data_IF_737163458623
#
_entry.id   IF_737163458623
#
_cell.length_a   1.000
_cell.length_b   1.000
_cell.length_c   1.000
_cell.angle_alpha   90.00
_cell.angle_beta   90.00
_cell.angle_gamma   90.00
#
_symmetry.space_group_name_H-M   'P 1'
#
loop_
_entity.id
_entity.type
_entity.pdbx_description
1 polymer ?
#
# COMPACT_ATOMS: atom_id res chain seq x y z
N UNK A 1 43.01 2.12 -14.47
CA UNK A 1 42.34 1.92 -14.56
C UNK A 1 41.03 1.67 -13.65
N UNK A 2 41.37 1.76 -13.94
CA UNK A 2 40.88 1.62 -13.51
C UNK A 2 39.91 1.42 -12.12
N UNK A 3 39.44 1.41 -12.45
CA UNK A 3 38.56 1.41 -11.99
C UNK A 3 37.99 1.51 -11.23
N UNK A 4 37.86 1.79 -11.60
CA UNK A 4 36.74 2.44 -11.65
C UNK A 4 35.83 1.53 -11.10
N UNK A 5 35.64 1.57 -11.00
CA UNK A 5 34.83 0.73 -10.84
C UNK A 5 34.01 0.82 -10.22
N UNK A 6 33.87 0.89 -9.99
CA UNK A 6 33.63 0.82 -9.02
C UNK A 6 32.27 1.19 -7.86
N UNK A 7 32.50 1.51 -8.47
CA UNK A 7 31.62 1.63 -8.18
C UNK A 7 30.77 1.78 -7.90
N UNK A 8 30.15 1.32 -8.04
CA UNK A 8 29.39 1.21 -8.38
C UNK A 8 28.71 0.91 -7.07
N UNK A 9 28.68 0.53 -7.19
CA UNK A 9 27.87 0.35 -6.53
C UNK A 9 27.73 0.24 -5.83
N UNK A 10 27.46 1.11 -5.68
CA UNK A 10 27.36 0.83 -4.59
C UNK A 10 25.94 1.57 -4.59
N UNK A 11 25.59 1.72 -4.74
CA UNK A 11 25.11 2.06 -4.65
C UNK A 11 24.31 1.66 -4.48
N UNK A 12 23.92 1.47 -4.77
CA UNK A 12 23.32 1.31 -4.74
C UNK A 12 22.89 0.55 -3.76
N UNK A 13 22.63 0.48 -3.60
CA UNK A 13 22.04 0.61 -2.72
C UNK A 13 21.45 1.04 -2.03
N UNK A 14 21.95 1.45 -2.13
CA UNK A 14 20.90 1.40 -1.23
C UNK A 14 19.86 1.58 -1.26
N UNK A 15 19.85 1.78 -1.58
CA UNK A 15 18.60 2.45 -1.46
C UNK A 15 18.11 1.83 -1.40
N UNK A 16 17.90 1.54 -0.94
CA UNK A 16 16.84 0.63 -0.64
C UNK A 16 16.46 0.73 0.38
N UNK A 17 16.45 1.76 0.55
CA UNK A 17 16.23 1.76 1.72
C UNK A 17 14.79 1.24 1.91
N UNK A 18 14.54 1.11 2.45
CA UNK A 18 13.91 0.46 2.45
C UNK A 18 13.01 1.22 3.44
N UNK A 19 12.31 0.90 2.89
CA UNK A 19 11.34 1.60 3.30
C UNK A 19 10.21 1.42 4.53
N UNK A 20 9.82 -0.32 3.79
CA UNK A 20 9.21 -0.46 4.31
C UNK A 20 9.07 -1.19 6.22
N UNK A 21 8.49 -0.61 6.85
CA UNK A 21 8.99 -1.10 8.52
C UNK A 21 8.87 -2.71 8.27
N UNK A 22 9.91 -3.08 9.39
CA UNK A 22 9.78 -4.80 9.55
C UNK A 22 9.63 -4.96 11.24
N UNK A 23 9.44 -4.27 11.59
CA UNK A 23 9.44 -3.81 13.28
C UNK A 23 7.95 -4.39 13.34
N UNK A 24 8.14 -5.53 14.36
CA UNK A 24 6.48 -5.73 15.03
C UNK A 24 6.05 -4.70 15.86
N UNK A 25 4.97 -4.89 15.87
CA UNK A 25 4.51 -3.71 17.40
C UNK A 25 4.69 -4.45 18.73
N UNK A 26 4.44 -4.15 19.38
CA UNK A 26 4.58 -4.89 20.66
C UNK A 26 3.45 -5.52 21.04
N UNK A 27 2.39 -4.71 20.90
CA UNK A 27 1.02 -5.06 21.46
C UNK A 27 0.13 -4.90 19.39
N UNK A 28 -0.93 -5.38 19.89
CA UNK A 28 -1.84 -5.44 18.71
C UNK A 28 -1.44 -5.99 17.51
N UNK A 29 -1.10 -4.88 16.65
CA UNK A 29 -1.35 -4.83 15.13
C UNK A 29 -1.12 -3.69 14.32
N UNK A 30 -0.35 -3.77 13.26
CA UNK A 30 -0.37 -2.14 12.98
C UNK A 30 -0.51 -2.53 11.32
N UNK A 31 -1.24 -1.98 10.65
CA UNK A 31 -1.28 -2.06 8.76
C UNK A 31 0.00 -0.55 8.12
N UNK A 32 0.73 -1.75 7.56
CA UNK A 32 1.53 -0.87 6.41
C UNK A 32 1.31 -1.03 5.62
N UNK A 33 2.01 -0.07 4.69
CA UNK A 33 1.50 -0.25 2.90
C UNK A 33 2.80 -0.24 2.52
N UNK A 34 3.38 -0.89 1.68
CA UNK A 34 4.51 -0.57 0.79
C UNK A 34 4.69 0.76 -0.02
N UNK A 35 3.21 1.02 -0.33
CA UNK A 35 3.46 2.82 -0.87
C UNK A 35 2.14 3.49 -0.16
N UNK A 36 2.74 4.83 0.24
CA UNK A 36 1.42 5.85 0.97
C UNK A 36 0.85 6.45 -0.10
N UNK A 37 1.73 6.61 -1.18
CA UNK A 37 0.87 7.51 -2.36
C UNK A 37 0.95 6.38 -3.88
N UNK A 38 0.14 6.59 -4.88
CA UNK A 38 -0.24 5.98 -6.09
C UNK A 38 -0.47 7.03 -6.72
N UNK A 39 -0.52 7.05 -8.11
CA UNK A 39 -0.77 7.83 -8.90
C UNK A 39 -1.42 6.88 -9.96
N UNK A 40 -2.56 7.24 -10.35
CA UNK A 40 -2.97 5.93 -11.71
C UNK A 40 -3.73 6.99 -12.68
N UNK A 41 -4.41 6.23 -13.79
CA UNK A 41 -5.01 7.20 -14.83
C UNK A 41 -6.30 6.59 -15.23
N UNK A 42 -7.06 6.66 -15.52
CA UNK A 42 -8.35 6.34 -16.10
C UNK A 42 -8.32 5.19 -17.02
N UNK A 43 -8.94 4.09 -16.34
CA UNK A 43 -8.58 2.88 -17.61
C UNK A 43 -7.08 2.17 -16.68
N UNK A 44 -6.75 2.36 -15.57
CA UNK A 44 -5.49 2.16 -15.28
C UNK A 44 -5.84 1.32 -13.98
N UNK A 45 -4.67 0.16 -13.82
CA UNK A 45 -4.79 -0.45 -12.25
C UNK A 45 -3.08 -0.72 -12.10
N UNK A 46 -3.52 -0.62 -11.09
CA UNK A 46 -2.22 -0.65 -9.82
C UNK A 46 -2.24 -1.50 -8.95
N UNK A 47 -1.48 -2.44 -7.73
CA UNK A 47 -1.47 -3.03 -7.24
C UNK A 47 -0.10 -2.30 -6.15
N UNK A 48 -0.55 -2.37 -4.66
CA UNK A 48 0.69 -2.28 -3.54
C UNK A 48 -0.18 -3.21 -2.61
N UNK A 49 1.41 -3.43 -1.99
CA UNK A 49 1.39 -4.45 -0.85
C UNK A 49 0.99 -3.86 0.65
N UNK A 50 -0.05 -4.77 1.13
CA UNK A 50 -0.32 -4.03 2.35
C UNK A 50 -0.23 -4.75 3.53
N UNK A 51 0.65 -4.98 4.44
CA UNK A 51 1.28 -5.59 5.66
C UNK A 51 0.48 -5.68 6.78
N UNK A 52 0.08 -7.04 7.68
CA UNK A 52 -0.72 -6.79 8.62
C UNK A 52 0.54 -6.84 9.32
N UNK A 53 1.29 -6.30 10.66
CA UNK A 53 2.20 -6.42 11.53
C UNK A 53 1.34 -6.83 12.31
N UNK A 54 1.61 -8.05 13.53
CA UNK A 54 1.28 -8.80 14.01
C UNK A 54 2.19 -8.89 15.46
N UNK A 55 1.65 -8.37 16.58
CA UNK A 55 2.63 -8.75 17.96
C UNK A 55 2.46 -10.19 17.94
N UNK A 56 3.24 -10.21 19.40
CA UNK A 56 2.97 -11.90 19.47
C UNK A 56 1.72 -12.12 19.82
N UNK A 57 0.77 -11.49 20.58
CA UNK A 57 -0.25 -12.26 20.99
C UNK A 57 -1.47 -11.91 19.85
N UNK A 58 -1.03 -11.71 19.08
CA UNK A 58 -2.12 -11.54 17.88
C UNK A 58 -1.65 -12.35 16.59
N UNK A 59 -0.19 -13.17 16.89
CA UNK A 59 -0.12 -13.46 15.72
C UNK A 59 -0.57 -14.99 14.92
N UNK A 60 -2.02 -15.82 15.47
CA UNK A 60 -2.53 -16.22 14.84
C UNK A 60 -3.79 -15.72 14.49
N UNK A 61 -4.36 -14.88 14.65
CA UNK A 61 -5.18 -14.17 14.75
C UNK A 61 -5.74 -13.89 13.48
N UNK A 62 -6.94 -13.86 12.85
CA UNK A 62 -7.18 -14.02 11.04
C UNK A 62 -7.43 -12.49 11.22
N UNK A 63 -7.34 -11.40 9.94
CA UNK A 63 -7.67 -10.12 9.93
C UNK A 63 -8.45 -9.65 8.75
N UNK A 64 -9.36 -8.82 8.80
CA UNK A 64 -10.20 -8.89 7.62
C UNK A 64 -10.14 -7.21 7.27
N UNK A 65 -9.50 -7.36 5.70
CA UNK A 65 -9.33 -5.92 5.43
C UNK A 65 -10.74 -5.22 4.92
N UNK A 66 -10.38 -3.70 4.63
CA UNK A 66 -11.33 -3.12 4.11
C UNK A 66 -10.75 -1.85 4.09
N UNK A 67 -12.38 -0.94 3.92
CA UNK A 67 -11.85 0.42 3.92
C UNK A 67 -12.58 1.35 5.00
N UNK A 68 -12.13 2.69 5.28
CA UNK A 68 -12.78 3.11 6.46
C UNK A 68 -13.55 4.76 5.61
N UNK A 69 -13.40 4.63 4.45
CA UNK A 69 -13.98 6.04 4.06
C UNK A 69 -14.45 5.12 2.74
N UNK A 70 -15.53 6.19 1.94
CA UNK A 70 -15.94 5.42 0.31
C UNK A 70 -14.66 5.73 -0.72
N UNK A 71 -14.24 4.39 -1.41
CA UNK A 71 -13.60 5.17 -2.39
C UNK A 71 -14.45 6.13 -3.49
N UNK A 72 -13.24 6.93 -4.13
CA UNK A 72 -13.92 8.04 -5.61
C UNK A 72 -14.59 6.97 -6.17
N UNK A 73 -15.62 7.68 -6.56
CA UNK A 73 -16.29 7.59 -8.07
C UNK A 73 -15.52 7.23 -9.22
N UNK A 74 -16.06 5.86 -9.66
CA UNK A 74 -14.97 5.48 -11.10
C UNK A 74 -13.61 4.54 -10.15
N UNK A 75 -13.47 4.50 -9.33
CA UNK A 75 -12.43 3.99 -8.31
C UNK A 75 -12.61 2.30 -7.92
N UNK A 76 -12.27 1.23 -7.95
CA UNK A 76 -12.29 0.11 -6.96
C UNK A 76 -11.20 -0.55 -6.81
N UNK A 77 -11.68 -1.63 -5.81
CA UNK A 77 -10.21 -1.82 -5.06
C UNK A 77 -10.89 -3.33 -4.64
N UNK A 78 -9.91 -4.13 -4.58
CA UNK A 78 -10.34 -5.61 -3.96
C UNK A 78 -8.37 -5.80 -3.21
N UNK A 79 -9.02 -6.52 -2.53
CA UNK A 79 -7.60 -7.41 -1.88
C UNK A 79 -7.52 -8.80 -1.85
N UNK A 80 -6.45 -9.31 -2.03
CA UNK A 80 -6.27 -10.85 -2.22
C UNK A 80 -5.39 -11.30 -1.72
N UNK A 81 -5.67 -11.99 -0.63
CA UNK A 81 -6.34 -12.39 0.10
C UNK A 81 -7.64 -11.20 1.08
N UNK A 82 -8.67 -11.15 0.95
CA UNK A 82 -9.61 -9.86 1.70
C UNK A 82 -9.34 -10.40 3.39
N UNK A 83 -8.92 -11.68 3.79
CA UNK A 83 -9.49 -12.36 4.54
C UNK A 83 -8.72 -13.43 5.26
N UNK A 84 -8.27 -13.62 6.35
CA UNK A 84 -7.59 -14.80 6.87
C UNK A 84 -6.07 -14.42 7.49
N UNK A 85 -5.33 -15.32 8.39
CA UNK A 85 -3.93 -15.11 8.72
C UNK A 85 -3.09 -15.19 7.72
N UNK A 86 -3.07 -13.76 6.82
CA UNK A 86 -1.58 -13.58 6.18
C UNK A 86 -1.10 -12.89 6.55
N UNK A 87 0.27 -12.42 6.29
CA UNK A 87 1.25 -11.50 6.98
C UNK A 87 1.28 -10.30 5.74
N UNK A 88 0.57 -10.64 4.47
CA UNK A 88 0.83 -9.78 3.25
C UNK A 88 -0.70 -10.17 2.54
N UNK A 89 -1.21 -9.00 2.02
CA UNK A 89 -2.03 -8.85 0.70
C UNK A 89 -1.51 -8.04 -0.13
N UNK A 90 -2.21 -8.21 -1.41
CA UNK A 90 -2.12 -7.19 -2.28
C UNK A 90 -3.41 -7.13 -2.38
N UNK A 91 -3.36 -5.18 -2.99
CA UNK A 91 -4.66 -4.41 -2.75
C UNK A 91 -4.55 -4.12 -4.01
N UNK A 92 -5.68 -4.43 -5.26
CA UNK A 92 -5.75 -3.78 -6.92
C UNK A 92 -6.24 -3.28 -6.95
N UNK A 93 -6.13 -1.68 -7.39
CA UNK A 93 -7.11 -0.33 -7.25
C UNK A 93 -6.97 0.05 -8.76
N UNK A 94 -8.04 0.09 -9.39
CA UNK A 94 -8.89 0.08 -10.54
C UNK A 94 -9.31 1.20 -10.68
N UNK A 95 -8.48 2.01 -11.78
CA UNK A 95 -9.56 3.72 -12.33
C UNK A 95 -10.41 3.18 -13.37
N UNK A 96 -11.54 3.40 -13.33
CA UNK A 96 -12.39 3.06 -14.24
C UNK A 96 -11.79 3.87 -15.64
N UNK A 97 -12.79 3.84 -16.50
CA UNK A 97 -12.24 5.20 -17.74
C UNK A 97 -13.02 6.56 -16.91
N UNK A 98 -13.77 6.32 -16.52
CA UNK A 98 -15.09 7.59 -16.03
C UNK A 98 -14.30 8.03 -14.85
N UNK A 99 -13.03 7.42 -14.27
CA UNK A 99 -12.78 7.86 -13.06
C UNK A 99 -12.80 9.25 -12.66
N UNK A 100 -12.87 9.93 -11.73
CA UNK A 100 -12.80 12.01 -11.95
C UNK A 100 -11.36 12.51 -11.18
N UNK A 101 -10.39 12.58 -12.11
CA UNK A 101 -9.61 13.31 -11.92
C UNK A 101 -9.39 14.04 -10.55
N UNK A 102 -8.68 13.94 -9.88
CA UNK A 102 -8.22 14.56 -8.73
C UNK A 102 -6.95 13.67 -7.26
N UNK A 103 -7.25 14.11 -6.24
CA UNK A 103 -6.57 13.52 -5.06
C UNK A 103 -7.15 13.04 -4.02
N UNK A 104 -7.01 12.13 -3.85
CA UNK A 104 -7.92 11.48 -2.61
C UNK A 104 -7.32 10.71 -1.80
N UNK A 105 -7.75 10.42 -0.38
CA UNK A 105 -7.31 10.05 0.68
C UNK A 105 -7.97 8.46 0.84
N UNK A 106 -7.61 7.58 0.81
CA UNK A 106 -8.53 6.08 0.91
C UNK A 106 -7.71 5.75 2.08
N UNK A 107 -8.97 5.08 2.77
CA UNK A 107 -7.77 4.85 4.06
C UNK A 107 -8.28 3.17 4.19
N UNK A 108 -7.05 2.63 4.28
CA UNK A 108 -7.13 1.05 4.15
C UNK A 108 -7.02 0.66 5.32
N UNK A 109 -8.19 -0.52 5.76
CA UNK A 109 -7.96 -0.86 6.89
C UNK A 109 -8.02 -2.40 7.44
N UNK A 110 -7.74 -2.76 8.07
CA UNK A 110 -7.71 -4.26 8.66
C UNK A 110 -8.15 -4.27 10.35
N UNK A 111 -9.26 -5.33 10.12
CA UNK A 111 -9.49 -5.72 11.48
C UNK A 111 -9.39 -7.03 12.23
N UNK A 112 -8.65 -6.92 13.34
CA UNK A 112 -7.94 -8.19 13.51
C UNK A 112 -8.51 -8.31 15.48
N UNK A 113 -9.58 -9.27 15.85
CA UNK A 113 -9.39 -9.83 16.88
C UNK A 113 -10.52 -8.26 17.40
N UNK A 114 -11.64 -8.01 16.84
CA UNK A 114 -12.59 -6.54 16.65
C UNK A 114 -11.76 -5.49 17.23
N UNK A 115 -10.47 -5.59 16.39
CA UNK A 115 -9.83 -3.85 16.55
C UNK A 115 -9.20 -3.52 15.29
N UNK A 116 -9.30 -2.26 14.47
CA UNK A 116 -9.80 -2.10 13.47
C UNK A 116 -8.54 -0.75 13.43
N UNK A 117 -7.49 -1.14 12.83
CA UNK A 117 -6.61 -0.04 12.58
C UNK A 117 -6.32 0.28 10.91
N UNK A 118 -6.16 1.36 10.53
CA UNK A 118 -5.88 1.73 9.01
C UNK A 118 -4.51 2.63 9.12
N UNK A 119 -4.37 2.63 7.66
CA UNK A 119 -3.06 3.20 7.26
C UNK A 119 -3.84 4.17 5.51
N UNK A 120 -3.15 5.30 4.99
CA UNK A 120 -3.37 6.16 4.57
C UNK A 120 -3.06 5.98 3.53
N UNK A 121 -3.54 5.79 2.21
CA UNK A 121 -2.67 6.09 1.05
C UNK A 121 -3.85 6.94 0.04
N UNK A 122 -2.69 7.99 -0.47
CA UNK A 122 -2.87 8.71 -0.88
C UNK A 122 -2.78 8.47 -2.32
N UNK A 123 -4.44 8.82 -3.25
CA UNK A 123 -4.27 8.16 -4.53
C UNK A 123 -4.77 9.36 -5.58
N UNK A 124 -4.04 9.82 -6.43
CA UNK A 124 -4.04 11.03 -7.35
C UNK A 124 -4.84 10.06 -8.45
N UNK A 125 -5.62 10.71 -9.34
CA UNK A 125 -6.17 9.97 -10.60
C UNK A 125 -6.25 11.13 -11.46
N UNK A 126 -4.95 11.07 -12.60
CA UNK A 126 -4.92 12.25 -13.34
C UNK A 126 -4.61 11.38 -14.75
N UNK A 127 -4.40 12.80 -15.73
CA UNK A 127 -3.54 12.51 -17.05
C UNK A 127 -2.09 12.64 -16.96
N UNK A 128 -1.70 12.00 -18.12
CA UNK A 128 -0.32 11.94 -17.97
C UNK A 128 0.75 12.88 -17.75
N UNK A 129 -0.83 14.13 -18.11
CA UNK A 129 0.20 15.77 -17.95
C UNK A 129 0.70 15.67 -16.38
N UNK A 130 -0.29 15.32 -15.63
CA UNK A 130 0.00 15.49 -13.93
C UNK A 130 0.82 15.06 -13.68
N UNK A 131 1.61 14.12 -14.04
CA UNK A 131 2.76 13.46 -13.65
C UNK A 131 4.04 14.36 -14.13
N UNK A 132 4.07 14.90 -15.36
CA UNK A 132 4.75 15.44 -15.85
C UNK A 132 5.36 16.75 -14.79
N UNK A 133 4.51 17.34 -14.19
CA UNK A 133 4.90 18.03 -13.33
C UNK A 133 5.16 18.54 -12.57
#
# INVERSE_FOLDING_TARGET
MKSALTLSLLFVLALTNAQTPTELPSKEFAIALSENSLSIKPGEQKQITVSVLRSKSYARSSAVMGFSNSLPEGVTAVYEPAAGNFETTKITITAGPAAVTGTYQIVLNGTVNHKTKGSILKLSVGNDQVASK
#
